data_IF_278796964450
#
_entry.id   IF_278796964450
#
_cell.length_a   1.000
_cell.length_b   1.000
_cell.length_c   1.000
_cell.angle_alpha   90.00
_cell.angle_beta   90.00
_cell.angle_gamma   90.00
#
_symmetry.space_group_name_H-M   'P 1'
#
loop_
_entity.id
_entity.type
_entity.pdbx_description
1 polymer ?
#
# COMPACT_ATOMS: atom_id res chain seq x y z
N UNK A 1 -46.72 27.88 -1.31
CA UNK A 1 -45.48 28.81 -1.60
C UNK A 1 -45.16 29.29 -2.78
N UNK A 2 -45.46 29.99 -3.59
CA UNK A 2 -46.15 30.68 -4.72
C UNK A 2 -44.82 30.33 -5.43
N UNK A 3 -44.82 29.68 -6.69
CA UNK A 3 -43.87 29.75 -8.09
C UNK A 3 -43.39 30.73 -8.24
N UNK A 4 -43.85 32.01 -8.47
CA UNK A 4 -43.28 33.34 -8.63
C UNK A 4 -42.41 33.92 -7.63
N UNK A 5 -42.47 33.14 -6.32
CA UNK A 5 -41.20 33.64 -5.13
C UNK A 5 -40.17 33.02 -5.73
N UNK A 6 -40.34 31.12 -6.32
CA UNK A 6 -39.55 30.58 -6.52
C UNK A 6 -38.25 31.03 -7.51
N UNK A 7 -39.25 31.49 -8.46
CA UNK A 7 -38.59 32.35 -9.78
C UNK A 7 -37.44 33.27 -9.39
N UNK A 8 -37.88 34.55 -8.08
CA UNK A 8 -37.50 35.73 -7.79
C UNK A 8 -35.93 35.26 -7.28
N UNK A 9 -36.11 34.19 -6.76
CA UNK A 9 -35.14 33.28 -5.93
C UNK A 9 -33.69 32.88 -6.72
N UNK A 10 -34.23 32.17 -7.52
CA UNK A 10 -33.38 31.56 -8.65
C UNK A 10 -32.95 32.67 -9.88
N UNK A 11 -33.46 33.58 -10.34
CA UNK A 11 -32.88 34.72 -11.14
C UNK A 11 -32.16 35.70 -10.32
N UNK A 12 -31.75 35.21 -9.62
CA UNK A 12 -30.77 36.67 -8.92
C UNK A 12 -29.28 36.07 -8.80
N UNK A 13 -28.42 36.82 -9.74
CA UNK A 13 -26.77 36.73 -10.21
C UNK A 13 -26.40 36.11 -8.90
N UNK A 14 -26.73 36.77 -7.67
CA UNK A 14 -26.18 36.01 -6.52
C UNK A 14 -26.09 34.39 -6.08
N UNK A 15 -27.15 34.15 -6.62
CA UNK A 15 -27.70 32.62 -5.84
C UNK A 15 -26.95 31.50 -7.13
N UNK A 16 -26.44 32.02 -8.72
CA UNK A 16 -25.33 31.98 -9.17
C UNK A 16 -24.14 31.67 -9.12
N UNK A 17 -23.83 32.46 -8.48
CA UNK A 17 -22.54 33.05 -7.88
C UNK A 17 -22.24 32.13 -6.58
N UNK A 18 -23.03 32.03 -6.15
CA UNK A 18 -22.74 30.93 -4.56
C UNK A 18 -22.59 29.57 -5.34
N UNK A 19 -23.68 29.15 -6.12
CA UNK A 19 -23.79 27.43 -6.99
C UNK A 19 -22.39 27.38 -7.68
N UNK A 20 -21.70 28.33 -8.09
CA UNK A 20 -20.84 28.28 -9.02
C UNK A 20 -19.59 27.94 -7.91
N UNK A 21 -19.30 28.97 -6.57
CA UNK A 21 -18.62 29.06 -5.91
C UNK A 21 -18.43 27.58 -5.01
N UNK A 22 -19.51 26.98 -4.83
CA UNK A 22 -19.68 26.03 -3.88
C UNK A 22 -19.12 24.66 -5.04
N UNK A 23 -19.77 24.84 -5.97
CA UNK A 23 -19.03 23.37 -7.18
C UNK A 23 -17.69 23.80 -7.43
N UNK A 24 -16.89 24.76 -7.70
CA UNK A 24 -15.76 25.01 -7.77
C UNK A 24 -15.00 24.43 -6.28
N UNK A 25 -15.64 24.90 -5.42
CA UNK A 25 -14.55 24.17 -3.81
C UNK A 25 -15.18 22.75 -4.12
N UNK A 26 -15.83 21.95 -4.31
CA UNK A 26 -16.41 20.65 -4.31
C UNK A 26 -15.39 20.04 -5.26
N UNK A 27 -15.11 20.49 -6.25
CA UNK A 27 -14.26 20.14 -7.51
C UNK A 27 -12.78 20.11 -7.34
N UNK A 28 -12.29 20.95 -6.40
CA UNK A 28 -10.62 21.42 -5.80
C UNK A 28 -10.70 20.65 -4.55
N UNK A 29 -11.54 19.94 -3.62
CA UNK A 29 -11.63 19.40 -2.68
C UNK A 29 -11.60 18.09 -3.17
N UNK A 30 -12.68 17.38 -4.42
CA UNK A 30 -12.46 16.51 -4.93
C UNK A 30 -11.02 15.96 -5.65
N UNK A 31 -10.76 16.81 -5.95
CA UNK A 31 -9.33 16.89 -6.81
C UNK A 31 -8.04 16.02 -5.88
N UNK A 32 -8.21 16.99 -5.01
CA UNK A 32 -7.06 16.89 -3.86
C UNK A 32 -7.24 15.44 -3.17
N UNK A 33 -8.48 15.03 -2.72
CA UNK A 33 -8.78 13.39 -2.39
C UNK A 33 -8.59 12.65 -3.19
N UNK A 34 -8.99 12.85 -4.27
CA UNK A 34 -8.00 11.77 -5.77
C UNK A 34 -6.39 11.47 -5.81
N UNK A 35 -5.90 13.06 -5.53
CA UNK A 35 -4.57 12.85 -5.50
C UNK A 35 -4.16 12.47 -4.59
N UNK A 36 -4.46 12.04 -3.32
CA UNK A 36 -3.72 11.38 -2.17
C UNK A 36 -4.61 10.04 -2.51
N UNK A 37 -3.81 8.89 -1.99
CA UNK A 37 -4.37 7.20 -2.05
C UNK A 37 -4.76 7.27 -0.21
N UNK A 38 -6.52 6.96 -0.72
CA UNK A 38 -6.89 6.92 0.75
C UNK A 38 -6.98 6.20 1.70
N UNK A 39 -6.00 4.79 1.82
CA UNK A 39 -4.92 4.22 2.82
C UNK A 39 -3.63 4.29 2.32
N UNK A 40 -3.18 4.56 3.60
CA UNK A 40 -1.62 4.14 3.69
C UNK A 40 -1.38 2.90 4.69
N UNK A 41 -0.36 1.77 3.91
CA UNK A 41 -0.38 0.47 4.58
C UNK A 41 1.78 1.24 4.70
N UNK A 42 1.33 0.82 6.37
CA UNK A 42 2.56 0.62 7.61
C UNK A 42 2.76 -0.72 7.72
N UNK A 43 4.07 -1.02 7.10
CA UNK A 43 4.19 -2.21 7.69
C UNK A 43 5.46 -2.16 9.33
N UNK A 44 4.67 -2.45 9.91
CA UNK A 44 5.43 -2.84 11.75
C UNK A 44 5.65 -4.46 11.96
N UNK A 45 7.06 -3.93 12.21
CA UNK A 45 7.87 -5.48 12.41
C UNK A 45 7.47 -5.57 13.72
N UNK A 46 6.93 -7.08 14.03
CA UNK A 46 6.66 -7.08 15.60
C UNK A 46 7.77 -8.48 15.85
N UNK A 47 8.56 -8.20 16.90
CA UNK A 47 9.90 -9.00 16.98
C UNK A 47 9.05 -10.24 18.04
N UNK A 48 8.91 -11.54 18.12
CA UNK A 48 8.25 -12.08 19.16
C UNK A 48 9.73 -12.88 20.30
N UNK A 49 11.02 -13.29 19.72
CA UNK A 49 12.04 -13.69 20.19
C UNK A 49 13.17 -13.39 19.97
N UNK A 50 14.06 -12.87 20.30
CA UNK A 50 15.77 -12.54 20.09
C UNK A 50 16.54 -13.82 21.05
N UNK A 51 17.53 -14.36 19.97
CA UNK A 51 18.32 -15.61 21.02
C UNK A 51 19.69 -15.28 20.61
N UNK A 52 20.87 -15.56 21.92
CA UNK A 52 22.40 -15.34 21.65
C UNK A 52 22.38 -16.58 22.66
N UNK A 53 24.14 -17.00 22.29
CA UNK A 53 24.30 -18.37 22.78
C UNK A 53 26.01 -17.45 22.96
N UNK A 54 26.47 -17.47 24.27
CA UNK A 54 27.72 -17.10 24.25
C UNK A 54 28.53 -18.89 24.70
N UNK A 55 28.95 -19.12 23.96
CA UNK A 55 29.87 -20.12 23.89
C UNK A 55 31.20 -20.03 24.11
N UNK A 56 32.05 -20.79 25.34
CA UNK A 56 33.39 -20.58 25.57
C UNK A 56 33.87 -22.22 25.98
N UNK A 57 35.05 -22.28 24.92
CA UNK A 57 35.65 -23.62 24.95
C UNK A 57 36.99 -23.66 26.00
N UNK A 58 37.11 -24.60 26.74
CA UNK A 58 38.64 -24.91 28.01
C UNK A 58 39.19 -26.02 27.31
N UNK A 59 40.42 -25.95 27.01
CA UNK A 59 41.09 -26.96 26.33
C UNK A 59 42.42 -27.07 27.51
N UNK A 60 41.93 -28.48 27.73
CA UNK A 60 42.84 -28.65 28.85
C UNK A 60 44.31 -29.48 28.34
N UNK A 61 45.26 -29.03 28.63
CA UNK A 61 46.61 -29.65 28.07
C UNK A 61 47.45 -30.05 29.69
N UNK A 62 48.97 -31.02 28.54
CA UNK A 62 49.46 -32.10 29.36
C UNK A 62 50.67 -31.26 29.55
N UNK A 63 50.67 -30.80 31.00
CA UNK A 63 51.91 -30.00 31.74
C UNK A 63 53.18 -30.04 31.22
N UNK A 64 53.45 -31.06 30.75
CA UNK A 64 54.77 -31.64 30.53
C UNK A 64 55.59 -30.74 29.20
N UNK A 65 54.77 -30.90 28.28
CA UNK A 65 55.01 -30.39 26.93
C UNK A 65 54.10 -28.89 26.61
N UNK A 66 53.45 -28.37 27.51
CA UNK A 66 53.12 -26.67 27.23
C UNK A 66 54.27 -25.49 27.25
N UNK A 67 55.34 -26.14 27.77
CA UNK A 67 56.44 -24.60 27.69
C UNK A 67 57.24 -25.05 25.99
N UNK A 68 57.18 -26.15 25.38
CA UNK A 68 58.20 -26.78 24.07
C UNK A 68 56.83 -25.87 23.04
N UNK A 69 55.52 -26.32 23.46
CA UNK A 69 54.81 -25.75 22.52
C UNK A 69 53.85 -24.41 22.47
N UNK A 70 54.05 -23.51 23.55
CA UNK A 70 53.93 -22.56 23.86
C UNK A 70 53.21 -21.58 22.36
N UNK A 71 54.56 -21.22 21.99
CA UNK A 71 54.11 -20.47 20.55
C UNK A 71 53.14 -20.84 19.15
N UNK A 72 52.53 -22.28 19.70
CA UNK A 72 51.58 -22.71 18.74
C UNK A 72 50.54 -22.69 19.23
N UNK A 73 50.17 -22.38 20.62
CA UNK A 73 49.02 -22.63 21.29
C UNK A 73 47.97 -20.98 20.70
N UNK A 74 46.90 -20.83 20.04
CA UNK A 74 46.49 -19.91 19.90
C UNK A 74 44.92 -19.60 20.00
N UNK A 75 44.19 -18.89 20.71
CA UNK A 75 42.79 -18.40 21.00
C UNK A 75 42.21 -19.80 19.74
N UNK A 76 41.29 -20.78 20.51
CA UNK A 76 40.61 -21.76 19.41
C UNK A 76 41.40 -22.62 18.50
N UNK A 77 42.64 -22.83 18.85
CA UNK A 77 43.19 -23.72 18.10
C UNK A 77 44.90 -24.17 19.27
N UNK A 78 44.63 -25.40 19.03
CA UNK A 78 45.80 -26.28 19.99
C UNK A 78 46.31 -27.48 19.17
N UNK A 79 47.75 -28.28 19.79
CA UNK A 79 48.40 -28.77 19.11
C UNK A 79 47.78 -30.42 19.74
N UNK A 80 47.18 -31.21 18.84
CA UNK A 80 46.34 -32.51 19.03
C UNK A 80 46.69 -33.54 19.91
N UNK A 81 48.16 -33.88 20.24
CA UNK A 81 48.66 -34.27 21.21
C UNK A 81 49.04 -34.01 22.45
N UNK A 82 48.76 -32.70 22.49
CA UNK A 82 48.99 -32.00 24.10
C UNK A 82 47.48 -32.06 24.76
N UNK A 83 45.98 -31.61 24.09
CA UNK A 83 44.77 -32.69 24.40
C UNK A 83 44.87 -33.10 25.40
N UNK A 84 44.70 -33.14 26.81
CA UNK A 84 43.89 -34.28 27.42
C UNK A 84 42.61 -34.28 27.80
N UNK A 85 41.79 -32.87 28.24
CA UNK A 85 40.65 -32.79 27.93
C UNK A 85 39.56 -31.36 27.19
N UNK A 86 38.40 -31.47 26.80
CA UNK A 86 38.36 -30.07 26.66
C UNK A 86 36.84 -29.88 27.22
N UNK A 87 36.03 -28.61 27.98
CA UNK A 87 35.07 -28.42 28.52
C UNK A 87 34.78 -27.54 27.65
N UNK A 88 33.65 -27.23 27.26
CA UNK A 88 32.08 -26.48 26.60
C UNK A 88 31.70 -26.27 27.54
N UNK A 89 31.28 -24.79 27.53
CA UNK A 89 30.65 -23.68 28.33
C UNK A 89 29.85 -23.42 27.58
N UNK A 90 28.50 -23.15 27.31
CA UNK A 90 27.32 -22.30 26.87
C UNK A 90 26.27 -21.69 28.01
N UNK A 91 26.54 -20.71 27.03
CA UNK A 91 25.19 -19.49 28.09
C UNK A 91 23.92 -19.02 27.01
N UNK A 92 22.76 -19.96 27.06
CA UNK A 92 21.97 -19.16 26.30
C UNK A 92 21.08 -17.96 26.76
N UNK A 93 21.08 -17.18 26.02
CA UNK A 93 20.44 -15.66 26.70
C UNK A 93 18.75 -15.78 25.33
N UNK A 94 18.12 -15.21 26.15
CA UNK A 94 17.02 -14.66 25.05
C UNK A 94 16.06 -13.83 25.63
N UNK A 95 15.40 -12.98 25.04
CA UNK A 95 14.71 -12.02 25.08
C UNK A 95 13.12 -12.27 24.53
N UNK A 96 11.77 -12.64 24.93
CA UNK A 96 11.06 -12.73 24.89
C UNK A 96 9.96 -11.21 24.69
N UNK A 97 9.40 -10.45 23.67
CA UNK A 97 9.14 -9.54 23.46
C UNK A 97 7.56 -9.67 23.97
N UNK A 98 6.98 -8.62 24.23
CA UNK A 98 5.56 -8.25 25.03
C UNK A 98 5.07 -7.47 24.63
N UNK A 99 3.48 -7.60 24.12
CA UNK A 99 2.52 -6.52 23.41
C UNK A 99 2.81 -7.27 21.74
N UNK A 100 2.87 -8.41 21.54
CA UNK A 100 2.49 -8.82 20.26
C UNK A 100 0.75 -9.84 20.22
N UNK A 101 0.44 -9.99 19.55
CA UNK A 101 -0.94 -10.17 19.27
C UNK A 101 -1.15 -11.96 20.02
N UNK A 102 -0.01 -12.15 20.65
CA UNK A 102 -0.47 -13.92 21.24
C UNK A 102 -0.44 -13.24 22.84
N UNK A 103 -0.76 -12.19 23.21
CA UNK A 103 -1.15 -11.45 25.05
C UNK A 103 0.15 -11.39 25.62
N UNK A 104 -0.48 -11.53 26.67
CA UNK A 104 0.82 -11.68 28.15
C UNK A 104 1.15 -13.05 27.72
N UNK A 105 2.84 -12.73 28.60
CA UNK A 105 3.31 -13.90 29.04
C UNK A 105 3.05 -14.42 30.53
N UNK A 106 2.41 -15.90 30.63
CA UNK A 106 2.35 -16.26 32.16
C UNK A 106 3.49 -16.96 32.35
N UNK A 107 4.07 -17.48 31.00
CA UNK A 107 5.42 -18.74 31.66
C UNK A 107 6.27 -18.70 30.57
N UNK A 108 7.42 -19.37 30.83
CA UNK A 108 8.53 -19.34 30.07
C UNK A 108 9.28 -20.91 30.34
N UNK A 109 9.50 -21.79 29.40
CA UNK A 109 10.10 -23.32 29.83
C UNK A 109 10.91 -22.94 28.47
N UNK A 110 12.26 -23.47 29.57
CA UNK A 110 13.43 -23.75 28.20
C UNK A 110 14.13 -25.23 28.62
N UNK A 111 14.58 -25.86 27.92
CA UNK A 111 14.69 -27.32 27.44
C UNK A 111 15.89 -27.32 26.45
N UNK A 112 16.61 -28.08 26.47
CA UNK A 112 17.84 -28.52 25.44
C UNK A 112 18.18 -29.77 25.06
N UNK A 113 18.73 -29.97 23.67
CA UNK A 113 18.78 -31.01 23.59
C UNK A 113 20.15 -31.41 22.53
N UNK A 114 20.91 -32.06 22.82
CA UNK A 114 22.74 -32.29 22.15
C UNK A 114 22.49 -33.26 21.72
N UNK A 115 23.01 -33.07 20.44
CA UNK A 115 23.11 -34.36 19.13
C UNK A 115 24.70 -34.08 18.52
N UNK A 116 25.71 -35.09 19.08
CA UNK A 116 27.04 -35.19 18.56
C UNK A 116 27.35 -36.01 16.82
N UNK A 117 27.81 -35.51 15.84
CA UNK A 117 28.23 -36.21 14.94
C UNK A 117 29.40 -35.97 14.78
N UNK A 118 29.83 -37.38 14.11
CA UNK A 118 31.44 -37.19 13.05
C UNK A 118 31.30 -37.42 12.16
N UNK A 119 31.52 -36.38 11.16
CA UNK A 119 31.88 -36.02 10.00
C UNK A 119 33.65 -36.85 9.51
N UNK A 120 33.80 -37.29 8.31
CA UNK A 120 34.82 -37.98 7.70
C UNK A 120 34.49 -38.21 6.01
N UNK A 121 34.97 -36.94 5.67
CA UNK A 121 34.38 -36.79 4.23
C UNK A 121 33.21 -36.63 4.07
N UNK A 122 32.63 -38.20 3.16
CA UNK A 122 31.23 -37.71 2.71
C UNK A 122 30.45 -38.55 4.16
N UNK A 123 31.19 -39.86 4.70
CA UNK A 123 30.62 -40.69 6.39
C UNK A 123 30.02 -39.17 7.19
N UNK A 124 29.23 -39.69 7.26
CA UNK A 124 28.70 -39.00 8.76
C UNK A 124 27.70 -39.80 9.76
N UNK A 125 27.98 -40.22 10.89
CA UNK A 125 28.09 -41.15 12.26
C UNK A 125 27.44 -40.43 13.53
N UNK A 126 26.07 -39.60 13.97
CA UNK A 126 25.49 -39.75 14.74
C UNK A 126 26.42 -40.26 16.22
N UNK A 127 27.20 -39.51 17.43
CA UNK A 127 27.83 -40.41 18.41
C UNK A 127 27.01 -39.54 19.76
N UNK A 128 27.38 -40.06 20.85
CA UNK A 128 26.79 -39.70 22.19
C UNK A 128 28.44 -38.96 22.84
N UNK A 129 28.95 -37.58 22.98
CA UNK A 129 30.12 -37.32 23.55
C UNK A 129 29.62 -37.03 24.65
N UNK A 130 28.89 -36.35 25.04
CA UNK A 130 28.51 -35.63 26.40
C UNK A 130 27.65 -36.98 27.16
N UNK A 131 28.24 -37.01 28.63
CA UNK A 131 27.14 -37.45 29.92
C UNK A 131 25.80 -36.63 29.99
N UNK A 132 25.92 -35.62 29.34
CA UNK A 132 24.19 -34.68 29.75
C UNK A 132 23.77 -34.39 28.76
N UNK A 133 23.11 -35.25 27.81
CA UNK A 133 22.89 -34.60 26.36
C UNK A 133 20.99 -34.30 26.71
N UNK A 134 20.32 -33.82 27.50
CA UNK A 134 19.29 -33.28 28.48
C UNK A 134 18.94 -32.45 28.93
N UNK A 135 18.34 -31.21 29.44
CA UNK A 135 18.04 -30.80 30.67
C UNK A 135 17.36 -29.99 30.32
N UNK A 136 16.41 -29.22 31.44
CA UNK A 136 14.97 -28.66 31.75
C UNK A 136 15.29 -26.86 32.21
N UNK A 137 14.52 -26.01 32.35
CA UNK A 137 14.64 -24.66 33.33
C UNK A 137 16.18 -24.67 33.82
N UNK A 138 16.94 -24.13 32.04
CA UNK A 138 18.14 -23.65 31.73
C UNK A 138 18.21 -22.71 31.88
N UNK A 139 17.52 -21.91 32.66
CA UNK A 139 17.15 -20.51 32.14
C UNK A 139 18.33 -18.95 32.41
N UNK A 140 19.13 -18.81 31.70
CA UNK A 140 20.28 -18.46 31.27
C UNK A 140 21.37 -18.61 31.91
N UNK A 141 21.43 -20.12 32.36
CA UNK A 141 22.27 -21.31 33.46
C UNK A 141 23.14 -21.14 32.23
N UNK A 142 24.65 -21.07 32.68
CA UNK A 142 25.86 -21.79 31.55
C UNK A 142 25.80 -23.32 32.17
N UNK A 143 25.99 -23.95 30.80
CA UNK A 143 25.87 -25.04 30.94
C UNK A 143 27.31 -25.76 30.44
N UNK A 144 27.98 -26.87 31.31
CA UNK A 144 28.78 -27.35 30.93
C UNK A 144 28.93 -28.70 30.69
N UNK A 145 29.76 -28.96 29.34
CA UNK A 145 29.96 -30.32 28.72
C UNK A 145 30.96 -30.38 28.68
N UNK A 146 31.63 -31.94 29.09
CA UNK A 146 33.33 -32.28 29.10
C UNK A 146 32.89 -33.34 27.69
N UNK A 147 33.92 -33.42 27.15
CA UNK A 147 34.09 -33.72 25.66
C UNK A 147 35.20 -34.70 25.96
N UNK A 148 34.57 -36.18 25.79
CA UNK A 148 35.34 -37.42 25.61
C UNK A 148 36.24 -37.39 24.20
N UNK A 149 37.26 -36.63 24.32
CA UNK A 149 37.76 -36.91 22.41
C UNK A 149 38.49 -38.37 22.76
N UNK A 150 39.04 -39.11 23.85
CA UNK A 150 39.02 -40.69 23.96
C UNK A 150 38.08 -41.57 22.85
N UNK A 151 37.09 -41.22 23.23
CA UNK A 151 35.89 -42.09 22.47
C UNK A 151 35.52 -41.69 21.03
N UNK A 152 35.42 -40.69 20.83
CA UNK A 152 36.07 -39.69 19.14
C UNK A 152 37.21 -40.60 18.45
N UNK A 153 38.51 -40.35 18.86
CA UNK A 153 39.38 -40.99 18.56
C UNK A 153 39.20 -42.82 18.15
N UNK A 154 38.86 -43.49 19.08
CA UNK A 154 38.05 -45.24 18.84
C UNK A 154 37.39 -44.67 18.15
N UNK A 155 36.44 -44.52 17.96
CA UNK A 155 35.41 -44.67 16.62
C UNK A 155 35.84 -44.29 15.57
N UNK A 156 37.04 -43.03 15.38
CA UNK A 156 37.25 -42.80 14.05
C UNK A 156 38.72 -43.96 13.57
N UNK A 157 39.21 -44.55 14.74
CA UNK A 157 39.89 -45.96 14.67
C UNK A 157 38.98 -46.79 14.12
N UNK A 158 37.89 -47.19 14.50
CA UNK A 158 37.15 -48.33 13.84
C UNK A 158 37.22 -48.30 12.65
N UNK A 159 37.00 -47.04 11.97
CA UNK A 159 36.22 -46.65 10.66
C UNK A 159 37.35 -47.06 9.98
N UNK A 160 38.63 -46.13 10.84
CA UNK A 160 39.97 -46.17 9.72
C UNK A 160 40.13 -48.09 9.18
N UNK A 161 40.04 -48.77 9.99
CA UNK A 161 40.39 -49.83 10.19
C UNK A 161 39.74 -50.87 9.01
N UNK A 162 38.35 -50.65 9.51
CA UNK A 162 37.10 -50.54 8.53
C UNK A 162 37.40 -50.47 7.17
N UNK A 163 37.61 -49.07 6.84
CA UNK A 163 37.69 -48.63 5.45
C UNK A 163 39.09 -49.39 5.24
N UNK A 164 40.52 -49.63 5.82
CA UNK A 164 41.18 -49.88 5.24
C UNK A 164 42.39 -48.48 5.27
N UNK A 165 41.87 -47.57 5.34
CA UNK A 165 42.68 -45.83 4.94
C UNK A 165 42.92 -45.14 6.10
N UNK A 166 43.55 -44.44 6.19
CA UNK A 166 43.82 -43.45 7.17
C UNK A 166 43.12 -42.39 6.87
N UNK A 167 42.22 -42.15 8.17
CA UNK A 167 41.59 -40.64 7.80
C UNK A 167 42.72 -39.59 8.34
N UNK A 168 43.41 -38.77 7.80
CA UNK A 168 44.02 -37.67 7.85
C UNK A 168 43.54 -36.46 8.70
N UNK A 169 42.21 -36.49 8.75
CA UNK A 169 41.35 -35.19 9.12
C UNK A 169 39.55 -35.95 9.71
N UNK A 170 38.79 -35.35 10.34
CA UNK A 170 37.57 -35.37 10.77
C UNK A 170 37.29 -34.35 11.57
N UNK A 171 35.61 -34.12 10.99
CA UNK A 171 35.44 -33.02 11.85
C UNK A 171 34.10 -33.51 12.96
N UNK A 172 34.24 -33.18 14.09
CA UNK A 172 32.88 -33.81 15.20
C UNK A 172 32.15 -32.32 15.39
N UNK A 173 30.93 -32.01 15.39
CA UNK A 173 30.16 -31.11 15.60
C UNK A 173 29.54 -31.84 16.61
N UNK A 174 28.87 -30.66 17.60
CA UNK A 174 28.14 -30.65 18.83
C UNK A 174 26.63 -29.59 18.24
N UNK A 175 25.66 -30.29 17.78
CA UNK A 175 24.74 -29.58 17.57
C UNK A 175 23.59 -29.48 19.09
N UNK A 176 23.39 -27.89 19.30
CA UNK A 176 22.71 -27.87 20.76
C UNK A 176 21.50 -27.43 20.67
N UNK A 177 20.33 -28.01 20.64
CA UNK A 177 19.07 -27.41 20.07
C UNK A 177 18.18 -27.13 21.50
N UNK A 178 18.30 -25.83 21.69
CA UNK A 178 17.15 -25.19 22.45
C UNK A 178 16.37 -24.91 22.70
N UNK A 179 15.05 -25.51 23.20
CA UNK A 179 13.68 -25.42 22.81
C UNK A 179 12.75 -24.22 24.02
N UNK A 180 12.41 -23.37 23.45
CA UNK A 180 11.98 -22.49 24.43
C UNK A 180 10.13 -22.59 24.14
N UNK A 181 9.83 -22.93 24.79
CA UNK A 181 8.39 -22.90 25.05
C UNK A 181 7.40 -21.61 25.78
N UNK A 182 7.23 -20.83 25.36
CA UNK A 182 6.53 -19.21 25.87
C UNK A 182 5.27 -19.92 26.19
N UNK A 183 4.70 -19.51 27.56
CA UNK A 183 2.83 -20.03 27.98
C UNK A 183 2.40 -18.08 27.43
N UNK A 184 1.60 -18.47 27.09
CA UNK A 184 0.89 -16.57 27.01
C UNK A 184 -0.35 -17.42 27.64
N UNK A 185 -1.48 -16.27 28.16
CA UNK A 185 -2.64 -16.53 28.48
C UNK A 185 -3.15 -17.40 28.04
N UNK A 186 -3.68 -17.79 26.72
CA UNK A 186 -4.51 -18.44 25.46
C UNK A 186 -3.95 -19.47 24.86
N UNK A 187 -2.42 -19.14 24.97
CA UNK A 187 -2.03 -19.99 23.74
C UNK A 187 -0.18 -20.26 24.18
N UNK A 188 0.06 -21.13 23.43
CA UNK A 188 1.49 -21.70 23.78
C UNK A 188 2.43 -21.46 22.17
N UNK A 189 3.51 -21.19 22.94
CA UNK A 189 4.00 -20.78 20.98
C UNK A 189 5.64 -21.40 21.04
N UNK A 190 6.52 -22.70 20.51
CA UNK A 190 7.82 -23.31 20.67
C UNK A 190 8.45 -21.97 19.40
N UNK A 191 9.90 -21.94 20.25
CA UNK A 191 10.44 -21.45 19.40
C UNK A 191 11.91 -22.41 19.79
N UNK A 192 12.88 -22.18 18.49
CA UNK A 192 13.69 -23.12 18.14
C UNK A 192 15.20 -22.52 18.23
N UNK A 193 16.49 -22.72 18.88
CA UNK A 193 17.05 -22.20 18.75
C UNK A 193 18.57 -23.25 18.54
N UNK A 194 19.42 -23.14 17.64
CA UNK A 194 20.33 -24.23 16.96
C UNK A 194 21.68 -23.57 17.01
N UNK A 195 22.82 -23.17 17.90
CA UNK A 195 24.11 -23.29 18.11
C UNK A 195 24.69 -24.48 17.93
N UNK A 196 25.91 -24.46 17.20
CA UNK A 196 26.48 -25.67 17.28
C UNK A 196 28.52 -25.22 16.92
N UNK A 197 29.20 -26.06 17.65
CA UNK A 197 30.51 -26.55 17.88
C UNK A 197 30.80 -27.27 17.16
N UNK A 198 32.12 -27.27 16.33
CA UNK A 198 32.80 -28.02 15.54
C UNK A 198 34.30 -28.13 15.86
N UNK A 199 34.58 -29.31 16.21
CA UNK A 199 35.80 -29.92 16.61
C UNK A 199 36.60 -30.17 15.37
N UNK A 200 37.80 -29.30 14.79
CA UNK A 200 38.25 -29.61 13.35
C UNK A 200 39.70 -30.75 13.87
N UNK A 201 39.73 -32.13 13.97
CA UNK A 201 40.92 -32.87 14.09
C UNK A 201 41.91 -33.02 13.09
N UNK A 202 42.82 -32.45 13.05
CA UNK A 202 43.71 -32.79 12.29
C UNK A 202 45.13 -33.28 12.29
N UNK A 203 45.68 -34.76 11.69
CA UNK A 203 46.47 -35.55 12.67
C UNK A 203 47.91 -35.10 11.99
N UNK A 204 47.39 -35.12 10.62
CA UNK A 204 48.72 -34.61 9.73
C UNK A 204 49.67 -33.22 9.98
N UNK A 205 48.55 -32.04 10.95
CA UNK A 205 49.07 -30.87 11.05
C UNK A 205 49.14 -30.98 12.81
N UNK A 206 48.74 -31.91 13.30
CA UNK A 206 48.89 -32.40 14.50
C UNK A 206 48.28 -31.14 15.00
N UNK A 207 46.98 -30.80 14.69
CA UNK A 207 45.80 -29.85 15.03
C UNK A 207 45.08 -29.81 15.21
N UNK A 208 44.15 -29.44 16.47
CA UNK A 208 42.74 -28.95 16.61
C UNK A 208 41.94 -27.73 17.13
N UNK A 209 41.22 -27.31 16.46
CA UNK A 209 40.75 -26.12 15.86
C UNK A 209 38.94 -26.66 16.32
N UNK A 210 38.45 -25.13 16.63
CA UNK A 210 37.47 -25.18 17.77
C UNK A 210 36.72 -23.96 16.65
N UNK A 211 35.38 -24.35 16.11
CA UNK A 211 34.59 -23.21 15.40
C UNK A 211 33.04 -23.20 15.69
N UNK A 212 32.10 -22.49 15.78
CA UNK A 212 31.13 -21.91 16.41
C UNK A 212 30.42 -21.45 15.10
N UNK A 213 28.93 -21.70 15.35
CA UNK A 213 28.29 -20.89 14.12
C UNK A 213 26.61 -21.38 14.81
N UNK A 214 25.97 -19.84 14.25
CA UNK A 214 24.64 -20.16 14.91
C UNK A 214 24.49 -19.74 16.38
N UNK A 215 25.25 -18.41 16.47
CA UNK A 215 25.11 -17.97 17.78
C UNK A 215 23.95 -17.48 18.19
N UNK A 216 23.50 -16.52 17.10
CA UNK A 216 22.27 -15.84 17.10
C UNK A 216 21.10 -15.75 16.44
N UNK A 217 19.68 -15.48 16.99
CA UNK A 217 18.98 -15.72 15.77
C UNK A 217 17.44 -14.83 16.51
N UNK A 218 17.04 -14.51 15.41
CA UNK A 218 15.59 -13.01 15.49
C UNK A 218 14.37 -13.88 14.93
N UNK A 219 13.13 -14.34 15.28
CA UNK A 219 11.66 -14.32 15.09
C UNK A 219 11.23 -13.20 15.15
N UNK A 220 11.13 -12.85 13.80
CA UNK A 220 9.84 -11.20 13.68
C UNK A 220 8.84 -11.32 12.49
N UNK A 221 7.52 -10.69 12.46
CA UNK A 221 7.00 -10.91 11.37
C UNK A 221 6.41 -9.69 10.98
N UNK A 222 6.42 -9.82 10.03
CA UNK A 222 5.85 -8.48 9.52
C UNK A 222 4.67 -8.15 8.80
N UNK A 223 4.01 -7.01 9.68
CA UNK A 223 2.37 -6.78 10.22
C UNK A 223 2.36 -5.69 9.66
N UNK A 224 1.07 -5.95 8.36
CA UNK A 224 0.82 -4.66 7.68
C UNK A 224 -0.80 -3.76 8.43
N UNK A 225 -0.35 -2.66 8.68
CA UNK A 225 -1.32 -2.44 9.25
C UNK A 225 -1.79 -1.16 8.04
N UNK A 226 -3.37 -1.25 7.96
CA UNK A 226 -3.94 -0.23 6.96
C UNK A 226 -4.68 1.20 7.84
N UNK A 227 -3.83 2.33 7.71
CA UNK A 227 -4.37 3.47 8.33
C UNK A 227 -5.13 4.34 7.35
N UNK A 228 -6.14 4.56 7.55
CA UNK A 228 -6.99 5.86 6.38
C UNK A 228 -5.80 7.42 6.93
N UNK A 229 -5.70 7.97 5.31
CA UNK A 229 -5.41 9.09 5.24
C UNK A 229 -6.44 9.97 5.65
N UNK A 230 -6.28 10.73 6.14
CA UNK A 230 -6.60 11.84 7.16
C UNK A 230 -6.07 13.52 5.89
N UNK A 231 -7.10 14.37 5.60
CA UNK A 231 -6.50 15.45 4.91
C UNK A 231 -7.72 16.78 5.46
N UNK A 232 -7.12 17.43 6.07
CA UNK A 232 -7.34 18.51 7.15
C UNK A 232 -8.33 18.08 8.22
N UNK A 233 -7.77 16.97 8.87
CA UNK A 233 -8.50 16.01 9.74
C UNK A 233 -9.96 15.37 9.48
N UNK A 234 -10.41 15.27 8.18
CA UNK A 234 -11.02 13.92 7.34
C UNK A 234 -11.03 12.90 6.67
N UNK A 235 -11.31 12.07 6.97
CA UNK A 235 -10.64 10.81 6.22
C UNK A 235 -11.10 11.24 4.81
N UNK A 236 -10.08 10.75 3.87
CA UNK A 236 -10.19 10.86 2.77
C UNK A 236 -11.09 10.63 2.02
N UNK A 237 -11.86 8.80 2.62
CA UNK A 237 -12.70 8.10 1.71
C UNK A 237 -14.70 9.17 1.80
N UNK A 238 -14.60 9.58 3.25
CA UNK A 238 -15.58 10.57 3.84
C UNK A 238 -15.68 11.99 2.90
N UNK A 239 -14.10 12.34 2.69
CA UNK A 239 -14.46 13.63 1.73
C UNK A 239 -14.66 12.97 0.30
N UNK A 240 -14.28 12.10 -0.53
CA UNK A 240 -14.77 11.73 -1.39
C UNK A 240 -16.31 11.56 -1.64
N UNK A 241 -16.52 10.69 -1.01
CA UNK A 241 -18.63 10.12 -0.86
C UNK A 241 -19.19 11.27 -0.88
N UNK A 242 -18.64 12.52 0.32
CA UNK A 242 -19.73 13.66 0.37
C UNK A 242 -19.43 14.34 -0.81
N UNK A 243 -18.20 14.88 -1.94
CA UNK A 243 -18.22 15.64 -2.41
C UNK A 243 -18.98 14.85 -4.21
N UNK A 244 -19.25 13.88 -3.92
CA UNK A 244 -19.66 12.98 -4.97
C UNK A 244 -21.50 13.50 -4.75
N UNK A 245 -21.14 13.18 -3.58
CA UNK A 245 -23.24 13.61 -2.89
C UNK A 245 -23.16 14.99 -2.81
N UNK A 246 -22.20 15.88 -3.14
CA UNK A 246 -22.74 17.16 -3.60
C UNK A 246 -22.82 18.00 -4.74
N UNK A 247 -21.54 17.24 -5.53
CA UNK A 247 -21.93 17.69 -6.89
C UNK A 247 -22.77 17.37 -7.63
N UNK A 248 -22.89 16.69 -7.98
CA UNK A 248 -24.15 15.58 -8.74
C UNK A 248 -25.68 16.92 -8.48
N UNK A 249 -26.03 16.59 -6.89
CA UNK A 249 -27.22 17.81 -7.04
C UNK A 249 -27.04 19.28 -7.84
N UNK A 250 -25.77 19.63 -7.44
CA UNK A 250 -25.15 21.18 -7.92
C UNK A 250 -25.15 21.15 -8.96
N UNK A 251 -24.54 20.25 -9.91
CA UNK A 251 -24.55 20.47 -11.53
C UNK A 251 -25.76 20.08 -11.88
N UNK A 252 -26.40 19.41 -11.35
CA UNK A 252 -28.22 19.44 -11.97
C UNK A 252 -28.79 20.47 -12.08
N UNK A 253 -28.84 21.03 -10.94
CA UNK A 253 -29.21 22.12 -10.36
C UNK A 253 -28.76 23.35 -11.24
N UNK A 254 -27.51 23.54 -11.34
CA UNK A 254 -27.25 24.44 -12.44
C UNK A 254 -27.23 24.33 -13.96
N UNK A 255 -27.33 23.49 -13.86
CA UNK A 255 -27.79 22.70 -15.72
C UNK A 255 -29.70 23.25 -15.96
N UNK A 256 -30.46 22.85 -15.13
CA UNK A 256 -31.63 23.12 -14.76
C UNK A 256 -32.07 24.66 -15.12
N UNK A 257 -30.98 25.59 -14.48
CA UNK A 257 -30.92 26.99 -14.49
C UNK A 257 -29.74 27.51 -16.04
N UNK A 258 -29.60 26.70 -16.21
CA UNK A 258 -28.59 27.54 -17.62
C UNK A 258 -29.76 26.92 -18.58
N UNK A 259 -30.47 25.66 -18.65
CA UNK A 259 -31.35 25.28 -19.47
C UNK A 259 -32.76 26.31 -19.42
N UNK A 260 -32.86 26.96 -18.25
CA UNK A 260 -34.20 28.05 -18.41
C UNK A 260 -34.09 29.42 -18.64
N UNK A 261 -32.47 30.18 -18.45
CA UNK A 261 -32.16 30.87 -18.70
C UNK A 261 -31.91 31.17 -20.45
N UNK A 262 -31.37 29.93 -21.09
CA UNK A 262 -30.80 30.14 -22.70
C UNK A 262 -32.31 30.27 -23.03
N UNK A 263 -33.38 29.50 -22.45
CA UNK A 263 -34.74 29.79 -23.71
C UNK A 263 -35.04 31.20 -23.68
N UNK A 264 -34.71 32.38 -22.38
CA UNK A 264 -34.58 33.91 -22.66
C UNK A 264 -33.53 34.62 -23.58
N UNK A 265 -32.53 34.16 -24.53
CA UNK A 265 -31.78 34.56 -24.93
C UNK A 265 -31.60 33.55 -26.16
N UNK A 266 -32.42 34.01 -26.96
CA UNK A 266 -32.65 34.22 -28.26
C UNK A 266 -32.97 35.56 -28.80
N UNK A 267 -32.42 36.55 -28.65
CA UNK A 267 -33.01 37.68 -29.09
C UNK A 267 -31.85 37.88 -30.38
N UNK A 268 -32.50 37.49 -31.27
CA UNK A 268 -32.00 37.06 -32.79
C UNK A 268 -32.02 38.58 -33.04
N UNK A 269 -30.67 38.75 -32.87
CA UNK A 269 -30.10 40.48 -33.59
C UNK A 269 -30.92 40.72 -34.89
N UNK A 270 -31.09 42.13 -35.13
CA UNK A 270 -31.72 42.63 -35.76
C UNK A 270 -30.97 42.24 -37.54
N UNK A 271 -29.07 41.90 -37.31
CA UNK A 271 -28.40 41.86 -38.66
C UNK A 271 -28.77 40.32 -39.21
N UNK A 272 -29.36 39.40 -38.28
CA UNK A 272 -29.57 37.84 -38.40
C UNK A 272 -30.40 38.18 -39.84
N UNK A 273 -31.90 38.40 -39.77
CA UNK A 273 -33.03 38.62 -40.89
C UNK A 273 -32.36 38.92 -41.83
N UNK A 274 -31.74 40.84 -42.06
CA UNK A 274 -30.76 41.22 -43.03
C UNK A 274 -29.87 40.54 -43.74
N UNK A 275 -29.26 39.83 -42.97
CA UNK A 275 -27.96 39.07 -44.14
C UNK A 275 -28.65 37.43 -44.61
N UNK A 276 -29.77 36.95 -44.06
CA UNK A 276 -30.35 35.68 -44.56
C UNK A 276 -31.13 36.14 -45.58
N UNK A 277 -31.64 37.28 -45.70
CA UNK A 277 -32.88 37.38 -46.66
C UNK A 277 -32.44 38.54 -47.77
N UNK A 278 -31.81 39.21 -47.37
CA UNK A 278 -31.17 40.24 -48.28
C UNK A 278 -31.80 42.21 -48.25
N UNK A 279 -32.89 41.96 -47.14
CA UNK A 279 -34.19 43.02 -47.19
C UNK A 279 -33.86 43.88 -45.75
N UNK A 280 -34.01 45.01 -46.09
CA UNK A 280 -33.46 46.52 -45.10
C UNK A 280 -34.49 46.21 -44.14
N UNK A 281 -34.83 45.25 -43.04
CA UNK A 281 -35.59 45.44 -41.79
C UNK A 281 -35.26 45.85 -40.46
N UNK A 282 -36.62 46.98 -40.35
CA UNK A 282 -36.21 47.79 -39.33
C UNK A 282 -36.76 47.20 -38.05
N UNK A 283 -37.85 46.50 -37.62
CA UNK A 283 -39.09 46.01 -36.63
C UNK A 283 -38.75 44.44 -36.64
N UNK A 284 -38.55 43.69 -36.15
CA UNK A 284 -39.26 42.25 -36.00
C UNK A 284 -39.87 42.17 -34.75
N UNK A 285 -41.31 41.88 -35.21
CA UNK A 285 -42.24 41.54 -33.74
C UNK A 285 -42.28 40.25 -34.21
N UNK A 286 -41.79 39.35 -33.47
CA UNK A 286 -41.92 37.78 -33.11
C UNK A 286 -43.52 37.99 -32.51
N UNK A 287 -45.11 37.31 -33.66
CA UNK A 287 -45.62 37.26 -32.61
C UNK A 287 -46.00 36.17 -32.45
N UNK A 288 -46.39 35.40 -31.45
CA UNK A 288 -46.29 34.38 -30.99
C UNK A 288 -47.95 33.58 -31.24
N UNK A 289 -48.18 32.83 -32.47
CA UNK A 289 -49.84 32.59 -32.63
C UNK A 289 -49.64 31.21 -32.43
N UNK A 290 -50.54 30.76 -31.42
CA UNK A 290 -50.76 29.53 -30.99
C UNK A 290 -51.25 28.60 -32.38
N UNK A 291 -50.24 27.54 -32.61
CA UNK A 291 -50.45 26.40 -33.31
C UNK A 291 -50.33 26.85 -34.98
N UNK A 292 -49.82 27.47 -35.17
CA UNK A 292 -48.66 27.50 -36.73
C UNK A 292 -47.36 28.51 -36.49
N UNK A 293 -46.14 28.19 -36.29
CA UNK A 293 -44.89 29.06 -36.63
C UNK A 293 -44.86 30.12 -37.84
N UNK A 294 -45.58 30.63 -38.22
CA UNK A 294 -45.39 31.74 -39.18
C UNK A 294 -44.84 33.01 -38.10
N UNK A 295 -43.31 33.49 -38.60
CA UNK A 295 -42.77 34.99 -38.41
C UNK A 295 -43.49 35.24 -39.16
N UNK A 296 -43.82 36.79 -38.23
CA UNK A 296 -44.36 37.86 -38.99
C UNK A 296 -43.23 38.92 -39.20
N UNK A 297 -42.77 39.51 -40.04
CA UNK A 297 -42.05 40.77 -40.26
C UNK A 297 -42.89 42.17 -40.62
N UNK A 298 -42.23 43.18 -39.63
CA UNK A 298 -43.74 44.77 -39.92
C UNK A 298 -42.06 45.21 -41.01
N UNK A 299 -42.42 46.16 -42.15
CA UNK A 299 -41.66 46.61 -42.99
C UNK A 299 -41.94 47.99 -43.36
N UNK A 300 -41.36 48.81 -43.58
CA UNK A 300 -41.91 50.33 -42.72
C UNK A 300 -43.02 50.69 -44.24
N UNK A 301 -42.58 50.71 -44.94
CA UNK A 301 -42.94 51.60 -46.42
C UNK A 301 -43.38 50.27 -47.25
N UNK A 302 -45.02 50.79 -48.05
CA UNK A 302 -45.19 50.04 -48.85
C UNK A 302 -44.03 49.53 -50.09
N UNK A 303 -42.97 50.85 -50.78
CA UNK A 303 -42.67 50.62 -51.64
C UNK A 303 -41.30 49.06 -51.29
N UNK A 304 -41.12 49.21 -49.98
CA UNK A 304 -40.10 47.83 -49.34
C UNK A 304 -40.07 46.71 -49.46
N UNK A 305 -42.13 46.77 -49.06
CA UNK A 305 -42.71 45.59 -49.51
C UNK A 305 -42.81 45.06 -51.08
N UNK A 306 -42.94 46.22 -51.83
CA UNK A 306 -43.03 46.13 -53.38
C UNK A 306 -41.41 45.23 -54.15
N UNK A 307 -40.86 45.26 -53.24
CA UNK A 307 -39.13 45.07 -53.46
C UNK A 307 -39.23 43.32 -52.72
N UNK A 308 -39.66 42.80 -51.91
CA UNK A 308 -39.99 41.79 -50.69
C UNK A 308 -40.79 40.53 -52.06
N UNK A 309 -42.05 41.77 -52.19
CA UNK A 309 -42.75 40.62 -53.47
C UNK A 309 -42.36 40.73 -54.39
N UNK A 310 -41.39 41.18 -55.52
CA UNK A 310 -40.72 40.95 -56.15
C UNK A 310 -39.57 40.28 -56.55
N UNK A 311 -38.85 40.06 -55.10
CA UNK A 311 -37.86 39.26 -55.02
C UNK A 311 -38.14 37.91 -54.79
N UNK A 312 -39.34 37.72 -54.06
CA UNK A 312 -40.24 36.21 -53.97
C UNK A 312 -40.93 35.80 -55.10
N UNK A 313 -41.16 36.29 -55.80
CA UNK A 313 -42.12 36.41 -56.74
C UNK A 313 -43.60 36.06 -56.51
N UNK A 314 -44.27 36.78 -55.51
CA UNK A 314 -45.53 36.24 -54.46
C UNK A 314 -46.06 37.24 -54.59
N UNK A 315 -47.43 37.16 -55.35
CA UNK A 315 -48.05 38.32 -54.59
C UNK A 315 -48.47 38.95 -53.97
N UNK A 316 -49.06 39.94 -53.71
CA UNK A 316 -49.32 41.39 -52.92
C UNK A 316 -50.56 40.74 -52.28
N UNK A 317 -50.86 40.17 -50.97
CA UNK A 317 -52.43 40.53 -50.41
C UNK A 317 -52.81 41.66 -49.77
N UNK A 318 -54.08 41.48 -49.99
CA UNK A 318 -54.73 43.14 -49.32
C UNK A 318 -55.48 42.34 -48.48
N UNK A 319 -55.90 42.83 -46.98
CA UNK A 319 -56.78 42.75 -46.11
C UNK A 319 -57.49 43.61 -46.09
N UNK A 320 -58.90 43.19 -45.42
CA UNK A 320 -60.26 43.88 -45.34
C UNK A 320 -59.46 45.05 -44.49
N UNK A 321 -58.66 45.27 -43.29
CA UNK A 321 -58.30 46.54 -42.70
C UNK A 321 -56.61 47.02 -43.16
N UNK A 322 -57.09 47.26 -44.48
CA UNK A 322 -56.23 48.00 -45.41
C UNK A 322 -54.46 47.79 -45.08
N UNK A 323 -54.35 46.11 -44.62
CA UNK A 323 -52.73 46.13 -44.40
C UNK A 323 -52.50 45.22 -46.03
N UNK A 324 -51.21 45.05 -46.25
CA UNK A 324 -50.49 44.59 -47.32
C UNK A 324 -49.61 43.25 -46.75
N UNK A 325 -49.95 42.59 -47.63
CA UNK A 325 -49.38 40.90 -46.78
C UNK A 325 -48.38 40.38 -48.32
N UNK A 326 -47.46 39.70 -47.66
CA UNK A 326 -46.55 38.90 -48.60
C UNK A 326 -46.00 37.79 -48.02
N UNK A 327 -46.29 36.86 -48.64
CA UNK A 327 -45.86 35.38 -47.73
C UNK A 327 -44.93 34.71 -48.51
N UNK A 328 -43.72 34.36 -47.76
CA UNK A 328 -42.71 33.15 -48.33
C UNK A 328 -42.06 32.28 -47.00
N UNK A 329 -41.66 31.56 -47.57
CA UNK A 329 -40.92 30.59 -47.05
C UNK A 329 -41.29 30.59 -45.15
N UNK A 330 -42.73 29.98 -44.98
CA UNK A 330 -43.29 30.20 -43.64
C UNK A 330 -42.84 31.64 -42.62
N UNK A 331 -42.76 32.80 -43.53
CA UNK A 331 -42.88 34.07 -42.69
C UNK A 331 -43.62 35.02 -43.78
N UNK A 332 -44.44 35.91 -42.70
CA UNK A 332 -45.33 37.11 -43.54
C UNK A 332 -44.46 38.32 -43.17
N UNK A 333 -44.36 38.99 -44.47
CA UNK A 333 -44.09 39.93 -44.46
C UNK A 333 -45.02 41.04 -44.49
N UNK A 334 -45.29 42.55 -43.90
CA UNK A 334 -46.65 43.34 -43.29
C UNK A 334 -46.60 44.57 -43.05
N UNK A 335 -47.14 45.50 -44.26
CA UNK A 335 -47.26 46.43 -44.11
C UNK A 335 -49.03 47.18 -43.90
N UNK A 336 -48.98 47.86 -42.82
CA UNK A 336 -50.58 48.59 -42.07
C UNK A 336 -50.39 49.65 -42.69
N UNK A 337 -51.15 50.26 -43.23
CA UNK A 337 -51.24 51.67 -43.51
C UNK A 337 -51.61 52.44 -41.72
N UNK A 338 -51.25 53.19 -41.12
CA UNK A 338 -51.48 53.58 -39.92
C UNK A 338 -52.72 54.41 -40.20
N UNK A 339 -53.83 54.25 -39.32
CA UNK A 339 -55.02 55.62 -39.80
C UNK A 339 -54.38 56.34 -39.10
N UNK A 340 -54.24 57.61 -40.04
CA UNK A 340 -53.99 58.80 -39.35
C UNK A 340 -55.09 59.39 -38.64
N UNK A 341 -55.16 59.25 -37.26
CA UNK A 341 -56.32 59.69 -36.57
C UNK A 341 -56.39 61.59 -37.32
#
# INVERSE_FOLDING_TARGET
>A
MNIIKLKKIFSSKSFIFIITVFLVISLIILSISYATKPYKVLERNIKYIEFEAKIESKIYLEPSLLYDYREYIVSNEAVLSLVKNTTIRITPYYVVYTGTELGNISGIEVSYDIKSLITIGEWVKPINITSTNRGKNVDHNTIVFPINFSEIKRIVNIISKEASVKIPTYTCTLNIKFVINVYYENSSKTYIFQPSVSFIFSSEQNKLLIKTSGLSNEVSSTKKVVIENKIMGFNILILRTSTLYLSIPLSILLFIYLGLNSRNIIVKDENYYSRRYGVPVIKVKKVLSNKRTNESVIVLSLVDLFMVARALSSPILVDVNNCFHVYGDNIEYRYCREESN
#
